data_IF_172578102162
#
_entry.id   IF_172578102162
#
_cell.length_a   1.000
_cell.length_b   1.000
_cell.length_c   1.000
_cell.angle_alpha   90.00
_cell.angle_beta   90.00
_cell.angle_gamma   90.00
#
_symmetry.space_group_name_H-M   'P 1'
#
loop_
_entity.id
_entity.type
_entity.pdbx_description
1 polymer ?
#
# COMPACT_ATOMS: atom_id res chain seq x y z
N UNK A 1 -8.01 -8.00 -34.84
CA UNK A 1 -8.37 -6.55 -34.22
C UNK A 1 -9.50 -6.69 -34.41
N UNK A 2 -10.57 -7.14 -33.46
CA UNK A 2 -12.07 -7.02 -32.84
C UNK A 2 -11.98 -5.99 -32.19
N UNK A 3 -12.45 -4.52 -32.53
CA UNK A 3 -12.39 -3.25 -31.57
C UNK A 3 -13.78 -3.66 -31.72
N UNK A 4 -14.31 -4.17 -30.48
CA UNK A 4 -15.90 -4.03 -30.19
C UNK A 4 -16.05 -2.10 -29.37
N UNK A 5 -16.69 -2.09 -30.29
CA UNK A 5 -17.10 -0.61 -30.15
C UNK A 5 -18.50 -1.10 -28.59
N UNK A 6 -17.84 -0.61 -27.55
CA UNK A 6 -18.74 -0.24 -26.87
C UNK A 6 -19.25 0.89 -26.71
N UNK A 7 -20.98 -0.13 -27.12
CA UNK A 7 -22.27 1.68 -27.50
C UNK A 7 -21.55 2.44 -25.63
N UNK A 8 -21.84 3.64 -26.32
CA UNK A 8 -21.66 4.16 -25.11
C UNK A 8 -22.76 4.07 -24.02
N UNK A 9 -22.45 3.46 -23.29
CA UNK A 9 -22.88 3.91 -21.66
C UNK A 9 -22.52 4.34 -21.01
N UNK A 10 -23.10 5.84 -20.37
CA UNK A 10 -22.56 6.61 -20.01
C UNK A 10 -22.61 6.35 -18.63
N UNK A 11 -21.77 6.17 -18.53
CA UNK A 11 -21.19 5.94 -16.65
C UNK A 11 -21.52 6.92 -15.80
N UNK A 12 -22.79 7.00 -15.38
CA UNK A 12 -22.74 8.30 -14.50
C UNK A 12 -22.60 8.14 -12.95
N UNK A 13 -21.79 6.97 -12.66
CA UNK A 13 -21.84 6.47 -11.31
C UNK A 13 -20.33 5.83 -10.91
N UNK A 14 -20.07 6.30 -10.33
CA UNK A 14 -18.42 5.77 -9.11
C UNK A 14 -18.88 4.45 -8.33
N UNK A 15 -19.01 3.22 -9.12
CA UNK A 15 -18.58 2.06 -7.66
C UNK A 15 -18.50 2.13 -6.73
N UNK A 16 -17.03 2.69 -6.41
CA UNK A 16 -16.08 2.63 -5.27
C UNK A 16 -16.82 3.22 -4.01
N UNK A 17 -17.42 4.39 -4.06
CA UNK A 17 -17.64 5.39 -3.09
C UNK A 17 -19.64 5.32 -3.01
N UNK A 18 -19.96 4.27 -3.46
CA UNK A 18 -21.48 4.30 -3.04
C UNK A 18 -21.45 3.89 -1.62
N UNK A 19 -22.71 4.65 -1.08
CA UNK A 19 -22.96 5.27 -0.28
C UNK A 19 -23.82 3.32 0.88
N UNK A 20 -22.75 3.41 2.32
CA UNK A 20 -24.00 1.98 3.51
C UNK A 20 -24.80 2.96 3.52
N UNK A 21 -25.72 2.38 4.00
CA UNK A 21 -26.84 2.73 4.87
C UNK A 21 -26.96 2.48 6.32
N UNK A 22 -27.13 3.13 7.18
CA UNK A 22 -26.75 3.45 8.40
C UNK A 22 -28.14 2.95 9.26
N UNK A 23 -28.04 2.37 10.52
CA UNK A 23 -29.06 2.03 11.88
C UNK A 23 -28.38 2.36 13.37
N UNK A 24 -29.20 3.20 13.71
CA UNK A 24 -28.57 3.08 15.47
C UNK A 24 -28.89 1.12 16.12
N UNK A 25 -28.21 0.98 16.40
CA UNK A 25 -27.79 -0.15 17.20
C UNK A 25 -29.54 -0.25 18.39
N UNK A 26 -29.93 -1.80 18.13
CA UNK A 26 -31.35 -1.24 19.14
C UNK A 26 -30.52 -2.04 20.81
N UNK A 27 -29.63 -2.12 20.59
CA UNK A 27 -28.86 -2.76 21.99
C UNK A 27 -28.24 -1.28 22.63
N UNK A 28 -28.84 -1.31 23.91
CA UNK A 28 -27.47 -0.43 25.20
C UNK A 28 -26.09 -0.94 25.22
N UNK A 29 -25.46 -0.93 23.95
CA UNK A 29 -23.77 -2.00 24.31
C UNK A 29 -22.97 -0.89 24.25
N UNK A 30 -22.34 0.12 25.40
CA UNK A 30 -21.49 0.73 25.69
C UNK A 30 -20.05 0.38 25.49
N UNK A 31 -19.69 -0.77 25.09
CA UNK A 31 -18.43 -1.21 24.59
C UNK A 31 -17.76 -0.15 23.31
N UNK A 32 -16.63 0.06 23.86
CA UNK A 32 -15.74 0.72 22.25
C UNK A 32 -16.21 -0.65 21.33
N UNK A 33 -16.05 -0.21 20.27
CA UNK A 33 -15.49 -1.09 18.72
C UNK A 33 -15.01 -0.67 17.74
N UNK A 34 -14.10 -1.31 17.82
CA UNK A 34 -13.17 -0.34 16.69
C UNK A 34 -13.68 -1.39 15.52
N UNK A 35 -13.67 -0.17 13.78
CA UNK A 35 -14.29 -0.68 12.74
C UNK A 35 -12.96 -0.25 12.13
N UNK A 36 -12.93 -0.98 11.32
CA UNK A 36 -11.38 -0.97 9.75
C UNK A 36 -12.14 -1.37 8.79
N UNK A 37 -12.46 -0.83 7.82
CA UNK A 37 -13.14 -0.59 6.41
C UNK A 37 -11.62 -1.03 5.40
N UNK A 38 -11.70 -2.05 4.93
CA UNK A 38 -10.83 -2.82 3.88
C UNK A 38 -11.33 -3.18 2.61
N UNK A 39 -10.50 -3.24 1.54
CA UNK A 39 -11.11 -3.80 0.05
C UNK A 39 -11.36 -4.67 -0.05
N UNK A 40 -10.71 -6.33 0.59
CA UNK A 40 -10.64 -7.44 0.79
C UNK A 40 -9.98 -7.60 1.78
N UNK A 41 -10.19 -9.22 2.10
CA UNK A 41 -9.39 -10.19 2.82
C UNK A 41 -8.89 -11.35 2.25
N UNK A 42 -8.80 -11.33 0.94
CA UNK A 42 -8.86 -12.66 0.17
C UNK A 42 -7.15 -12.79 -0.09
N UNK A 43 -6.07 -13.85 0.05
CA UNK A 43 -5.13 -13.43 0.51
C UNK A 43 -4.40 -13.03 -0.99
N UNK A 44 -4.98 -13.26 -2.35
CA UNK A 44 -4.68 -13.06 -3.51
C UNK A 44 -4.66 -11.70 -3.63
N UNK A 45 -5.24 -10.61 -3.13
CA UNK A 45 -5.36 -9.33 -2.76
C UNK A 45 -4.60 -8.77 -1.42
N UNK A 46 -4.27 -9.46 -0.67
CA UNK A 46 -3.68 -8.67 0.55
C UNK A 46 -2.48 -8.81 0.05
N UNK A 47 -1.78 -7.05 -0.03
CA UNK A 47 -0.59 -7.28 -0.16
C UNK A 47 -0.12 -6.19 1.25
N UNK A 48 1.60 -5.38 1.10
CA UNK A 48 2.04 -4.80 1.85
C UNK A 48 0.99 -4.21 3.10
N UNK A 49 0.03 -3.49 1.77
CA UNK A 49 -0.94 -1.84 2.82
C UNK A 49 -1.60 -2.66 3.23
N UNK A 50 -2.61 -3.38 2.88
CA UNK A 50 -3.69 -4.07 3.41
C UNK A 50 -2.84 -5.25 4.97
N UNK A 51 -1.68 -5.67 4.79
CA UNK A 51 -1.41 -6.74 5.82
C UNK A 51 -1.21 -5.59 6.63
N UNK A 52 -0.50 -4.37 6.61
CA UNK A 52 -0.22 -3.20 7.60
C UNK A 52 -1.47 -2.51 8.11
N UNK A 53 -2.16 -2.20 7.40
CA UNK A 53 -3.27 -1.98 8.06
C UNK A 53 -4.12 -2.69 9.26
N UNK A 54 -3.94 -3.96 8.60
CA UNK A 54 -4.51 -4.95 9.13
C UNK A 54 -3.94 -5.27 10.54
N UNK A 55 -2.16 -5.46 10.58
CA UNK A 55 -0.99 -5.61 11.71
C UNK A 55 -1.85 -4.31 12.54
N UNK A 56 -1.93 -2.86 12.25
CA UNK A 56 -2.04 -2.03 12.95
C UNK A 56 -3.65 -1.69 13.66
N UNK A 57 -4.71 -2.18 13.14
CA UNK A 57 -5.81 -2.71 13.47
C UNK A 57 -5.95 -3.75 14.61
N UNK A 58 -5.26 -4.71 14.45
CA UNK A 58 -4.96 -5.82 15.21
C UNK A 58 -3.91 -5.53 16.52
N UNK A 59 -3.18 -4.65 16.45
CA UNK A 59 -2.31 -4.37 17.70
C UNK A 59 -3.47 -3.45 18.59
N UNK A 60 -3.78 -2.46 18.23
CA UNK A 60 -4.66 -1.14 18.89
C UNK A 60 -5.79 -2.27 19.15
N UNK A 61 -6.48 -2.66 18.69
CA UNK A 61 -7.84 -3.41 19.14
C UNK A 61 -7.38 -4.44 20.05
N UNK A 62 -6.17 -5.18 20.98
CA UNK A 62 -5.49 -6.17 21.27
C UNK A 62 -5.38 -4.76 22.62
N UNK A 63 -4.87 -3.43 22.51
CA UNK A 63 -3.90 -3.03 23.44
C UNK A 63 -5.27 -2.35 24.06
N UNK A 64 -6.66 -1.86 23.44
CA UNK A 64 -7.89 -1.13 23.91
C UNK A 64 -8.47 -2.31 24.59
N UNK A 65 -8.06 -3.75 24.50
CA UNK A 65 -8.97 -4.78 24.79
C UNK A 65 -10.55 -4.40 24.33
N UNK A 66 -10.89 -3.81 23.25
CA UNK A 66 -12.20 -3.61 22.49
C UNK A 66 -12.89 -4.27 21.75
N UNK A 67 -14.77 -4.31 21.29
CA UNK A 67 -14.90 -5.08 20.30
C UNK A 67 -14.07 -4.99 19.12
N UNK A 68 -14.36 -5.55 18.20
CA UNK A 68 -13.91 -5.03 16.97
C UNK A 68 -14.45 -5.45 15.89
N UNK A 69 -14.74 -5.00 14.41
CA UNK A 69 -15.50 -5.08 13.29
C UNK A 69 -14.52 -4.81 11.97
N UNK A 70 -14.20 -6.12 10.97
CA UNK A 70 -13.41 -5.75 9.52
C UNK A 70 -14.69 -5.85 8.72
N UNK A 71 -15.41 -4.58 7.97
CA UNK A 71 -15.79 -3.89 7.15
C UNK A 71 -14.81 -4.07 5.40
N UNK A 72 -15.30 -5.53 4.85
CA UNK A 72 -15.11 -6.03 3.36
C UNK A 72 -16.13 -4.92 2.59
N UNK A 73 -15.18 -4.30 1.26
CA UNK A 73 -16.11 -3.53 0.86
C UNK A 73 -16.19 -3.81 -0.96
N UNK A 74 -15.09 -4.69 -1.86
CA UNK A 74 -14.93 -4.41 -2.93
C UNK A 74 -15.12 -6.02 -3.73
N UNK A 75 -14.60 -6.77 -2.46
CA UNK A 75 -14.48 -8.32 -2.90
C UNK A 75 -15.26 -8.94 -1.71
N UNK A 76 -16.51 -10.25 -2.71
CA UNK A 76 -16.85 -10.82 -1.63
C UNK A 76 -16.02 -11.80 -0.56
N UNK A 77 -16.09 -12.19 0.63
CA UNK A 77 -15.66 -13.14 1.26
C UNK A 77 -15.63 -14.19 0.97
N UNK A 78 -14.60 -14.80 0.83
CA UNK A 78 -14.52 -16.19 0.27
C UNK A 78 -13.59 -17.38 1.42
N UNK A 79 -14.31 -18.26 2.20
CA UNK A 79 -13.86 -18.72 3.36
C UNK A 79 -12.37 -19.14 2.77
N UNK A 80 -12.49 -19.65 1.55
CA UNK A 80 -11.23 -21.11 1.82
C UNK A 80 -9.88 -19.96 0.72
N UNK A 81 -10.13 -18.82 -0.15
CA UNK A 81 -9.11 -18.09 0.06
C UNK A 81 -8.98 -16.41 0.44
N UNK A 82 -9.33 -16.57 1.88
CA UNK A 82 -9.14 -15.43 2.89
C UNK A 82 -7.94 -15.66 3.53
N UNK A 83 -7.37 -15.02 4.49
CA UNK A 83 -6.56 -14.95 5.41
C UNK A 83 -6.79 -15.08 6.58
N UNK A 84 -5.90 -15.73 7.48
CA UNK A 84 -6.09 -15.81 8.67
C UNK A 84 -6.31 -14.45 9.46
N UNK A 85 -7.85 -14.89 9.79
CA UNK A 85 -7.95 -13.43 11.07
C UNK A 85 -8.61 -14.50 12.35
N UNK A 86 -7.81 -14.23 13.04
CA UNK A 86 -7.89 -15.28 14.35
C UNK A 86 -9.24 -14.66 15.60
N UNK A 87 -9.80 -15.28 15.71
CA UNK A 87 -11.40 -15.59 16.36
C UNK A 87 -12.23 -14.53 15.65
N UNK A 88 -12.00 -13.84 14.26
CA UNK A 88 -13.19 -13.41 13.73
C UNK A 88 -14.12 -14.35 13.69
N UNK A 89 -15.54 -13.81 13.64
CA UNK A 89 -16.75 -14.61 12.82
C UNK A 89 -17.52 -14.06 12.09
N UNK A 90 -17.74 -14.60 10.69
CA UNK A 90 -18.01 -13.63 9.79
C UNK A 90 -19.69 -13.68 9.90
N UNK A 91 -20.53 -12.54 9.97
CA UNK A 91 -21.91 -12.36 10.22
C UNK A 91 -22.11 -11.61 9.21
N UNK A 92 -23.15 -12.30 9.25
CA UNK A 92 -24.12 -11.85 8.19
C UNK A 92 -25.06 -10.26 8.98
N UNK A 93 -25.20 -9.12 7.98
CA UNK A 93 -25.05 -7.89 8.26
C UNK A 93 -26.68 -7.95 8.97
N UNK A 94 -27.53 -8.64 8.46
CA UNK A 94 -29.17 -9.01 9.24
C UNK A 94 -29.32 -9.63 10.32
N UNK A 95 -28.63 -10.43 10.97
CA UNK A 95 -28.51 -11.08 12.24
C UNK A 95 -27.83 -10.34 13.53
N UNK A 96 -28.32 -10.40 14.04
CA UNK A 96 -27.94 -10.13 15.85
C UNK A 96 -26.50 -11.25 16.14
N UNK A 97 -25.65 -10.52 16.02
CA UNK A 97 -24.65 -11.28 17.28
C UNK A 97 -23.73 -10.72 18.31
N UNK A 98 -23.65 -11.30 19.45
CA UNK A 98 -22.27 -11.35 20.33
C UNK A 98 -21.32 -11.62 20.18
N UNK A 99 -20.77 -11.85 19.05
CA UNK A 99 -19.36 -12.23 18.56
C UNK A 99 -18.48 -10.66 18.75
N UNK A 100 -17.57 -10.68 19.70
CA UNK A 100 -16.68 -9.90 20.08
C UNK A 100 -16.00 -9.11 18.61
N UNK A 101 -15.29 -10.02 18.13
CA UNK A 101 -14.80 -10.04 16.81
C UNK A 101 -15.33 -10.50 15.45
N UNK A 102 -15.79 -9.36 14.63
CA UNK A 102 -16.81 -9.38 13.50
C UNK A 102 -16.25 -9.40 11.63
N UNK A 103 -16.73 -9.72 11.28
CA UNK A 103 -15.93 -10.10 9.71
C UNK A 103 -17.31 -9.56 9.33
N UNK A 104 -17.57 -8.59 8.19
CA UNK A 104 -18.62 -8.23 7.55
C UNK A 104 -18.49 -7.51 5.97
N UNK A 105 -19.03 -8.77 5.24
CA UNK A 105 -19.40 -8.30 3.85
C UNK A 105 -20.49 -7.16 3.68
N UNK A 106 -19.85 -6.09 2.98
CA UNK A 106 -20.43 -5.26 2.35
C UNK A 106 -20.24 -4.77 1.07
N UNK A 107 -19.55 -5.44 0.14
CA UNK A 107 -19.23 -5.53 -1.18
C UNK A 107 -21.11 -5.22 -2.37
N UNK A 108 -22.11 -5.76 -1.39
CA UNK A 108 -22.92 -4.95 -2.29
C UNK A 108 -24.06 -3.88 -1.38
N UNK A 109 -23.54 -2.86 -1.10
CA UNK A 109 -23.75 -2.06 0.26
C UNK A 109 -25.24 -1.39 -0.40
N UNK A 110 -25.75 -1.65 -1.41
CA UNK A 110 -26.90 -0.32 -1.81
C UNK A 110 -28.37 -1.53 -0.98
N UNK A 111 -27.58 -2.90 -0.77
CA UNK A 111 -28.86 -4.00 -0.35
C UNK A 111 -28.46 -3.89 0.90
N UNK A 112 -27.54 -3.57 2.09
CA UNK A 112 -27.10 -3.39 3.05
C UNK A 112 -26.65 -2.58 4.08
N UNK A 113 -27.58 -3.00 5.31
CA UNK A 113 -27.21 -1.78 6.47
C UNK A 113 -26.27 -1.86 7.72
N UNK A 114 -25.52 -0.95 7.86
CA UNK A 114 -24.24 -1.22 8.69
C UNK A 114 -24.98 -0.86 10.29
N UNK A 115 -25.14 -1.61 11.48
CA UNK A 115 -25.53 -1.21 12.31
C UNK A 115 -24.44 -0.24 13.14
N UNK A 116 -24.55 0.77 13.58
CA UNK A 116 -23.36 1.70 14.27
C UNK A 116 -23.74 2.13 15.71
N UNK A 117 -23.14 2.19 16.77
CA UNK A 117 -23.19 2.16 17.60
C UNK A 117 -22.52 3.17 17.97
N UNK A 118 -23.23 4.25 19.37
CA UNK A 118 -22.38 5.49 20.19
C UNK A 118 -20.83 5.48 19.93
N UNK A 119 -20.09 3.96 20.47
CA UNK A 119 -19.20 3.61 20.79
C UNK A 119 -18.16 3.40 19.71
N UNK A 120 -18.71 3.47 17.90
CA UNK A 120 -17.82 3.20 17.21
C UNK A 120 -16.98 3.67 16.37
N UNK A 121 -15.54 3.21 16.72
CA UNK A 121 -14.42 4.57 15.71
C UNK A 121 -14.35 3.62 14.47
N UNK A 122 -13.65 4.49 13.79
CA UNK A 122 -14.01 3.83 12.03
C UNK A 122 -12.72 4.36 11.39
N UNK A 123 -11.56 3.34 10.66
CA UNK A 123 -10.34 3.30 10.49
C UNK A 123 -10.96 3.71 8.90
N UNK A 124 -10.41 3.98 8.00
CA UNK A 124 -10.37 3.99 6.88
C UNK A 124 -8.80 3.65 5.89
N UNK A 125 -8.61 2.71 5.29
CA UNK A 125 -7.50 2.44 4.40
C UNK A 125 -7.50 2.75 2.98
N UNK A 126 -8.15 3.53 2.63
CA UNK A 126 -8.36 4.03 1.01
C UNK A 126 -9.03 5.36 0.69
N UNK A 127 -8.88 5.75 0.09
CA UNK A 127 -9.85 6.98 -0.70
C UNK A 127 -11.41 6.51 -0.21
N UNK A 128 -11.22 5.76 -0.92
CA UNK A 128 -13.02 5.30 -1.50
C UNK A 128 -13.54 4.93 -0.04
N UNK A 129 -12.86 4.03 0.71
CA UNK A 129 -13.30 4.04 2.41
C UNK A 129 -13.55 4.97 3.00
N UNK A 130 -12.92 6.03 2.93
CA UNK A 130 -12.78 7.23 3.73
C UNK A 130 -14.01 7.92 3.28
N UNK A 131 -14.02 8.64 1.82
CA UNK A 131 -15.23 9.09 1.23
C UNK A 131 -16.80 8.17 1.44
N UNK A 132 -16.91 7.10 2.01
CA UNK A 132 -17.94 6.28 2.14
C UNK A 132 -17.71 6.49 3.63
N UNK A 133 -16.62 6.79 4.60
CA UNK A 133 -17.11 6.62 6.12
C UNK A 133 -17.57 8.19 6.76
N UNK A 134 -17.05 9.30 5.86
CA UNK A 134 -17.28 10.42 5.91
C UNK A 134 -18.63 10.52 6.45
N UNK A 135 -20.10 10.22 5.55
CA UNK A 135 -21.18 10.42 5.60
C UNK A 135 -21.89 9.71 7.14
N UNK A 136 -20.62 8.42 7.51
CA UNK A 136 -21.31 7.73 8.48
C UNK A 136 -21.11 8.23 9.69
N UNK A 137 -19.54 8.91 9.83
CA UNK A 137 -19.09 9.44 11.08
C UNK A 137 -20.24 10.49 11.37
N UNK A 138 -20.39 11.45 10.17
CA UNK A 138 -21.34 12.75 10.25
C UNK A 138 -22.73 12.23 10.83
N UNK A 139 -23.12 10.93 10.15
CA UNK A 139 -24.46 11.34 10.97
C UNK A 139 -24.22 10.16 12.64
N UNK A 140 -23.52 9.54 12.87
CA UNK A 140 -23.03 9.20 14.31
C UNK A 140 -23.21 10.29 14.84
N UNK A 141 -22.20 11.45 14.48
CA UNK A 141 -22.33 12.76 15.37
C UNK A 141 -23.66 13.35 15.57
N UNK A 142 -24.36 12.85 14.64
CA UNK A 142 -25.64 13.62 15.07
C UNK A 142 -26.72 12.79 15.39
N UNK A 143 -26.66 11.59 15.44
CA UNK A 143 -27.54 10.61 15.90
C UNK A 143 -27.64 10.22 17.87
N UNK A 144 -26.03 10.40 17.93
CA UNK A 144 -25.42 10.13 18.91
C UNK A 144 -25.54 11.37 19.46
N UNK A 145 -24.96 11.77 21.23
CA UNK A 145 -24.82 13.19 22.29
C UNK A 145 -24.21 13.66 21.66
N UNK A 146 -24.01 14.68 20.33
CA UNK A 146 -23.30 15.93 20.06
C UNK A 146 -21.79 15.38 19.78
N UNK A 147 -20.99 14.30 20.20
CA UNK A 147 -19.72 13.92 20.15
C UNK A 147 -18.96 14.67 18.10
N UNK A 148 -18.06 15.26 18.63
CA UNK A 148 -17.56 15.38 17.63
C UNK A 148 -15.93 14.30 17.44
N UNK A 149 -16.36 12.83 16.79
CA UNK A 149 -15.66 11.99 16.29
C UNK A 149 -14.74 11.81 15.45
N UNK A 150 -14.17 11.51 15.51
CA UNK A 150 -12.69 11.70 14.51
C UNK A 150 -12.99 10.38 13.44
N UNK A 151 -12.07 10.51 11.94
CA UNK A 151 -12.16 9.43 11.38
C UNK A 151 -10.66 8.89 11.46
N UNK A 152 -10.29 7.93 11.74
CA UNK A 152 -8.47 7.68 11.58
C UNK A 152 -8.47 7.25 10.07
N UNK A 153 -7.54 7.93 9.79
CA UNK A 153 -7.33 7.43 8.00
C UNK A 153 -5.93 6.80 8.11
N UNK A 154 -5.73 5.53 7.60
CA UNK A 154 -4.85 4.57 7.41
C UNK A 154 -4.27 5.08 5.96
N UNK A 155 -3.32 6.28 5.66
CA UNK A 155 -2.89 6.63 4.26
C UNK A 155 -1.32 6.08 4.07
N UNK A 156 -1.49 5.43 2.99
CA UNK A 156 -0.44 4.23 2.51
C UNK A 156 0.23 4.73 1.18
N UNK A 157 -1.05 6.04 0.65
CA UNK A 157 0.06 6.67 -0.34
C UNK A 157 -0.76 8.18 -1.01
N UNK A 158 -0.22 8.54 -1.60
CA UNK A 158 -1.73 10.05 -2.77
C UNK A 158 -2.21 9.31 -3.56
N UNK A 159 -3.47 8.75 -3.30
CA UNK A 159 -3.91 7.80 -4.35
C UNK A 159 -4.50 8.70 -5.15
N UNK A 160 -4.96 10.23 -5.20
CA UNK A 160 -5.38 10.94 -6.59
C UNK A 160 -4.67 10.56 -7.39
N UNK A 161 -3.10 10.48 -7.41
CA UNK A 161 -1.87 9.66 -8.60
C UNK A 161 -2.40 8.59 -8.95
N UNK A 162 -3.70 7.99 -8.31
CA UNK A 162 -3.97 6.41 -8.98
C UNK A 162 -4.81 6.71 -10.47
N UNK A 163 -5.02 7.68 -10.59
CA UNK A 163 -5.65 8.64 -11.79
C UNK A 163 -5.37 9.86 -12.49
N UNK A 164 -5.53 9.41 -13.84
CA UNK A 164 -5.13 11.00 -14.51
C UNK A 164 -6.45 11.85 -13.90
N UNK A 165 -5.52 13.28 -14.46
CA UNK A 165 -6.85 14.03 -14.00
C UNK A 165 -7.95 14.34 -14.32
N UNK A 166 -8.73 13.53 -13.86
CA UNK A 166 -10.21 13.06 -13.98
C UNK A 166 -11.23 12.97 -12.60
N UNK A 167 -12.52 13.07 -12.15
CA UNK A 167 -13.77 13.10 -11.21
C UNK A 167 -12.92 12.30 -9.74
N UNK A 168 -12.13 10.72 -10.82
CA UNK A 168 -11.71 10.08 -9.55
C UNK A 168 -10.79 10.77 -8.92
N UNK A 169 -10.05 11.34 -9.31
CA UNK A 169 -8.84 12.23 -8.76
C UNK A 169 -9.31 13.16 -7.90
N UNK A 170 -9.97 13.89 -8.82
CA UNK A 170 -10.41 15.03 -7.51
C UNK A 170 -11.55 14.29 -6.15
N UNK A 171 -12.12 13.03 -6.61
CA UNK A 171 -12.94 12.90 -5.32
C UNK A 171 -11.77 12.18 -4.76
N UNK A 172 -10.75 11.53 -4.94
CA UNK A 172 -9.89 11.44 -3.98
C UNK A 172 -8.99 12.19 -3.18
N UNK A 173 -8.97 13.37 -3.87
CA UNK A 173 -8.03 14.26 -3.17
C UNK A 173 -9.17 14.92 -2.48
N UNK A 174 -10.38 15.22 -2.28
CA UNK A 174 -11.28 15.42 -1.26
C UNK A 174 -11.36 14.75 -0.31
N UNK A 175 -11.15 13.37 -0.35
CA UNK A 175 -10.80 12.76 1.21
C UNK A 175 -10.02 13.17 1.83
N UNK A 176 -9.00 14.16 1.78
CA UNK A 176 -7.62 14.88 2.52
C UNK A 176 -8.12 15.95 3.02
N UNK A 177 -9.40 16.52 2.61
CA UNK A 177 -9.95 17.80 2.59
C UNK A 177 -11.37 18.16 3.46
N UNK A 178 -11.70 17.12 4.24
CA UNK A 178 -12.65 16.37 5.02
C UNK A 178 -13.52 17.65 5.77
N UNK A 179 -14.28 17.77 6.21
CA UNK A 179 -14.82 18.95 7.29
C UNK A 179 -15.01 18.21 8.73
N UNK A 180 -15.24 16.63 8.66
CA UNK A 180 -15.12 15.76 10.27
C UNK A 180 -13.76 15.42 10.65
N UNK A 181 -13.38 16.06 11.53
CA UNK A 181 -11.94 15.84 12.41
C UNK A 181 -11.34 14.59 12.00
N UNK A 182 -10.00 14.56 11.26
CA UNK A 182 -9.31 13.58 10.36
C UNK A 182 -7.87 13.35 10.79
N UNK A 183 -7.75 11.88 11.72
CA UNK A 183 -6.27 11.60 12.47
C UNK A 183 -5.49 11.11 10.87
N UNK A 184 -4.45 11.74 10.72
CA UNK A 184 -4.30 10.80 9.53
C UNK A 184 -2.54 10.11 10.60
N UNK A 185 -2.68 8.82 9.55
CA UNK A 185 -1.79 6.96 9.67
C UNK A 185 -1.15 7.70 8.53
N UNK A 186 0.24 7.74 8.46
CA UNK A 186 0.63 7.69 7.63
C UNK A 186 1.92 6.23 7.31
N UNK A 187 2.31 5.65 6.38
CA UNK A 187 2.99 4.50 6.51
C UNK A 187 4.51 4.76 5.73
N UNK A 188 4.73 6.12 5.90
CA UNK A 188 6.08 6.70 5.58
C UNK A 188 6.39 8.25 5.90
N UNK A 189 7.43 8.40 6.44
CA UNK A 189 8.19 9.63 6.70
C UNK A 189 7.64 10.65 5.79
N UNK A 190 8.40 10.15 4.30
CA UNK A 190 8.61 10.85 2.92
C UNK A 190 6.91 10.78 2.79
N UNK A 191 5.88 10.30 3.19
CA UNK A 191 4.56 10.57 2.69
C UNK A 191 4.01 12.11 3.32
N UNK A 192 4.49 11.09 4.68
CA UNK A 192 4.07 12.28 5.89
C UNK A 192 4.40 13.54 5.15
N UNK A 193 5.63 14.04 5.29
CA UNK A 193 5.96 15.59 4.63
C UNK A 193 5.47 15.73 3.40
N UNK A 194 5.15 15.18 2.14
CA UNK A 194 4.78 15.58 1.59
C UNK A 194 3.21 16.23 1.41
N UNK A 195 2.03 15.54 2.48
CA UNK A 195 1.09 15.74 3.00
C UNK A 195 1.30 17.11 3.51
N UNK A 196 2.14 17.32 4.46
CA UNK A 196 2.12 18.47 5.24
C UNK A 196 2.99 20.15 3.97
N UNK A 197 3.77 19.42 3.41
CA UNK A 197 4.16 20.48 1.88
C UNK A 197 2.86 20.78 1.10
N UNK A 198 2.32 19.81 0.62
CA UNK A 198 0.85 20.14 -0.06
C UNK A 198 -0.06 20.83 0.91
N UNK A 199 0.01 20.87 1.95
CA UNK A 199 -1.25 22.04 2.74
C UNK A 199 -2.03 21.51 3.47
N UNK A 200 -2.30 20.07 3.47
CA UNK A 200 -3.15 19.46 3.97
C UNK A 200 -3.59 19.31 5.91
N UNK A 201 -4.65 19.26 6.00
CA UNK A 201 -4.82 19.81 7.29
C UNK A 201 -5.21 18.75 8.08
N UNK A 202 -4.72 18.16 9.40
CA UNK A 202 -5.11 16.78 10.14
C UNK A 202 -5.50 17.31 11.15
N UNK A 203 -6.43 16.91 11.70
CA UNK A 203 -6.34 16.77 13.41
C UNK A 203 -5.32 16.63 14.16
N UNK A 204 -4.58 15.69 13.94
CA UNK A 204 -3.45 14.92 14.24
C UNK A 204 -2.74 13.76 13.37
N UNK A 205 -1.32 13.77 13.59
CA UNK A 205 -1.26 13.23 12.03
C UNK A 205 0.04 12.43 12.62
N UNK A 206 0.57 11.34 12.40
CA UNK A 206 1.47 10.59 12.61
C UNK A 206 1.87 10.04 11.67
N UNK A 207 3.70 9.11 11.55
CA UNK A 207 4.46 8.41 10.43
C UNK A 207 4.92 7.33 11.25
N UNK A 208 4.88 6.25 10.62
CA UNK A 208 6.06 5.32 10.99
C UNK A 208 7.00 4.99 9.42
N UNK A 209 7.86 4.48 9.25
CA UNK A 209 9.19 4.03 8.28
C UNK A 209 8.14 2.79 8.40
N UNK A 210 8.73 1.98 6.75
CA UNK A 210 8.69 0.86 6.56
C UNK A 210 9.47 0.11 6.91
N UNK A 211 9.36 -1.19 7.75
CA UNK A 211 10.28 -2.72 7.97
C UNK A 211 10.28 -3.26 7.44
N UNK A 212 11.72 -3.80 7.47
CA UNK A 212 11.56 -5.05 6.39
C UNK A 212 10.72 -6.19 6.91
N UNK A 213 9.92 -7.37 6.64
CA UNK A 213 9.55 -8.30 6.77
C UNK A 213 10.33 -9.51 7.92
N UNK A 214 9.76 -9.74 8.81
CA UNK A 214 10.36 -10.52 9.44
C UNK A 214 11.30 -12.00 9.22
N UNK A 215 10.56 -12.68 8.22
CA UNK A 215 10.94 -13.72 7.25
C UNK A 215 12.32 -13.51 6.48
N UNK A 216 12.32 -11.99 5.64
CA UNK A 216 13.54 -11.92 4.80
C UNK A 216 14.09 -11.45 5.91
N UNK A 217 14.10 -11.02 6.88
CA UNK A 217 15.53 -10.30 7.74
C UNK A 217 16.05 -11.74 8.23
N UNK A 218 14.91 -12.71 8.34
CA UNK A 218 15.65 -14.04 9.15
C UNK A 218 16.62 -14.64 7.54
N UNK A 219 16.33 -14.38 6.51
CA UNK A 219 17.55 -14.78 5.80
C UNK A 219 18.21 -14.16 5.33
N UNK A 220 18.13 -12.59 5.38
CA UNK A 220 19.33 -11.44 5.34
C UNK A 220 20.39 -11.85 6.55
N UNK A 221 20.31 -12.43 7.42
CA UNK A 221 20.93 -12.69 8.61
C UNK A 221 21.72 -13.38 8.64
N UNK A 222 21.51 -15.05 7.59
CA UNK A 222 22.13 -16.03 7.48
C UNK A 222 23.04 -15.81 6.19
N UNK A 223 22.88 -14.71 5.47
CA UNK A 223 23.35 -14.28 4.04
C UNK A 223 24.80 -13.98 4.40
N UNK A 224 25.55 -14.68 3.03
CA UNK A 224 26.96 -13.66 3.06
C UNK A 224 26.93 -13.03 1.64
N UNK A 225 26.44 -11.51 2.10
CA UNK A 225 26.95 -10.70 1.09
C UNK A 225 28.06 -10.47 0.29
N UNK A 226 28.82 -10.84 0.64
CA UNK A 226 30.33 -10.67 -0.06
C UNK A 226 30.42 -12.01 -1.49
N UNK A 227 29.63 -12.45 -1.59
CA UNK A 227 29.69 -13.50 -2.80
C UNK A 227 29.45 -12.87 -3.76
N UNK A 228 30.51 -13.26 -4.78
CA UNK A 228 29.68 -12.53 -5.96
C UNK A 228 28.42 -12.54 -7.35
N UNK A 229 28.29 -11.49 -7.25
CA UNK A 229 26.22 -11.33 -7.83
C UNK A 229 26.46 -11.89 -9.53
N UNK A 230 25.75 -12.85 -9.80
CA UNK A 230 25.17 -12.87 -11.22
C UNK A 230 24.96 -11.98 -12.11
N UNK A 231 25.50 -11.93 -13.54
CA UNK A 231 25.15 -10.84 -14.36
C UNK A 231 23.78 -11.16 -14.66
N UNK A 232 23.12 -10.86 -13.39
CA UNK A 232 20.97 -10.49 -13.60
C UNK A 232 20.63 -9.24 -12.59
N UNK A 233 19.63 -9.00 -13.47
CA UNK A 233 18.69 -7.81 -13.40
C UNK A 233 17.82 -8.07 -12.74
N UNK A 234 16.73 -7.47 -11.85
CA UNK A 234 15.52 -7.77 -11.49
C UNK A 234 14.52 -6.71 -11.69
N UNK A 235 13.81 -6.71 -12.29
CA UNK A 235 12.88 -5.74 -12.35
C UNK A 235 11.51 -5.67 -11.22
N UNK A 236 11.24 -4.86 -10.07
CA UNK A 236 9.67 -4.79 -9.60
C UNK A 236 8.48 -4.61 -11.55
N UNK A 237 8.01 -5.64 -11.72
CA UNK A 237 7.00 -5.25 -13.09
C UNK A 237 5.59 -5.49 -12.33
N UNK A 238 5.02 -4.51 -12.65
CA UNK A 238 3.56 -4.79 -12.73
C UNK A 238 2.83 -3.84 -13.70
N UNK A 239 2.89 -4.06 -14.98
CA UNK A 239 1.75 -3.56 -16.06
C UNK A 239 0.56 -2.94 -15.92
N UNK A 240 -0.09 -3.73 -14.81
CA UNK A 240 -1.63 -3.50 -14.53
C UNK A 240 -1.22 -2.13 -13.21
N UNK A 241 -0.42 -1.62 -12.99
CA UNK A 241 -0.13 -0.44 -11.60
C UNK A 241 0.90 0.48 -12.44
N UNK A 242 0.15 1.68 -13.29
CA UNK A 242 0.54 2.71 -13.86
C UNK A 242 1.39 3.54 -13.41
N UNK A 243 1.82 3.31 -11.73
CA UNK A 243 2.66 4.18 -10.92
C UNK A 243 4.21 4.01 -11.17
N UNK A 244 4.14 2.33 -11.33
CA UNK A 244 5.27 1.41 -11.10
C UNK A 244 6.08 1.76 -12.68
N UNK A 245 5.44 2.84 -13.35
CA UNK A 245 6.19 2.96 -15.06
C UNK A 245 6.67 2.13 -15.83
N UNK A 246 5.96 0.95 -15.96
CA UNK A 246 6.51 -0.50 -16.69
C UNK A 246 6.62 -0.33 -18.25
N UNK A 247 5.90 0.78 -18.79
CA UNK A 247 6.34 0.89 -20.03
C UNK A 247 7.86 1.51 -20.31
N UNK A 248 7.99 1.97 -19.24
CA UNK A 248 9.06 3.14 -19.64
C UNK A 248 10.40 2.10 -19.01
N UNK A 249 10.27 1.45 -18.37
CA UNK A 249 11.43 0.17 -17.89
C UNK A 249 11.44 -1.07 -18.99
N UNK A 250 10.62 -1.23 -19.90
CA UNK A 250 10.61 -1.67 -20.69
C UNK A 250 11.40 -1.00 -22.16
N UNK A 251 10.81 -0.13 -22.47
CA UNK A 251 11.50 0.93 -23.45
C UNK A 251 13.10 1.28 -22.51
N UNK A 252 13.05 1.15 -21.51
CA UNK A 252 15.22 1.62 -21.60
C UNK A 252 15.82 0.20 -21.37
N UNK A 253 15.15 -0.76 -20.69
CA UNK A 253 15.72 -2.09 -21.13
C UNK A 253 16.02 -2.57 -22.90
N UNK A 254 15.50 -2.62 -23.85
CA UNK A 254 15.42 -1.78 -24.89
C UNK A 254 16.75 -1.16 -25.82
N UNK A 255 16.59 0.27 -25.21
CA UNK A 255 17.69 1.02 -25.57
C UNK A 255 18.66 0.40 -24.82
N UNK A 256 18.84 -0.37 -23.55
CA UNK A 256 20.18 -0.85 -23.14
C UNK A 256 20.39 -2.23 -23.83
N UNK A 257 19.70 -2.94 -24.03
CA UNK A 257 20.11 -4.25 -24.80
C UNK A 257 20.72 -4.15 -26.26
N UNK A 258 20.46 -2.38 -26.63
CA UNK A 258 20.78 -2.37 -28.05
C UNK A 258 22.57 -1.55 -27.99
N UNK A 259 22.62 -1.08 -26.64
CA UNK A 259 23.63 -0.30 -26.09
C UNK A 259 24.59 -1.49 -25.60
N UNK A 260 24.22 -2.77 -25.13
CA UNK A 260 25.25 -3.65 -24.30
C UNK A 260 25.59 -4.65 -25.34
N UNK A 261 27.26 -4.71 -25.61
CA UNK A 261 27.22 -5.48 -26.79
C UNK A 261 27.12 -6.85 -26.13
N UNK A 262 27.37 -7.63 -24.80
CA UNK A 262 26.84 -9.05 -23.99
C UNK A 262 25.73 -8.52 -23.55
N UNK A 263 24.53 -8.18 -23.93
CA UNK A 263 23.54 -8.10 -23.60
C UNK A 263 22.96 -9.58 -23.47
N UNK A 264 22.98 -10.56 -23.86
CA UNK A 264 22.97 -11.89 -24.18
C UNK A 264 23.28 -13.03 -22.67
N UNK A 265 24.23 -12.19 -22.19
CA UNK A 265 24.99 -12.84 -20.91
C UNK A 265 24.24 -12.23 -19.69
N UNK A 266 22.99 -11.98 -20.06
CA UNK A 266 22.13 -11.17 -18.82
C UNK A 266 21.17 -11.57 -18.72
N UNK A 267 21.19 -12.19 -17.28
CA UNK A 267 19.58 -12.81 -17.47
C UNK A 267 18.57 -11.61 -16.28
N UNK A 268 17.24 -11.17 -17.07
CA UNK A 268 16.54 -10.50 -16.82
C UNK A 268 15.27 -10.83 -16.23
N UNK A 269 15.02 -10.34 -14.89
CA UNK A 269 13.68 -11.14 -13.83
C UNK A 269 12.83 -10.20 -13.90
N UNK A 270 11.33 -10.05 -14.34
CA UNK A 270 10.41 -9.40 -13.53
C UNK A 270 9.97 -10.43 -12.26
N UNK A 271 9.57 -9.23 -11.54
CA UNK A 271 8.74 -9.78 -9.87
C UNK A 271 7.67 -8.60 -10.12
N UNK A 272 6.88 -9.64 -9.31
CA UNK A 272 5.22 -8.99 -8.89
C UNK A 272 4.13 -9.29 -9.73
N UNK A 273 4.13 -8.95 -11.24
CA UNK A 273 2.80 -9.50 -11.69
C UNK A 273 3.07 -10.60 -12.51
N UNK A 274 2.45 -11.20 -13.10
CA UNK A 274 2.29 -12.25 -14.36
C UNK A 274 2.14 -12.11 -15.16
N UNK A 275 2.95 -12.04 -16.47
CA UNK A 275 2.65 -11.67 -17.63
C UNK A 275 3.56 -13.13 -18.99
N UNK A 276 3.43 -13.31 -19.96
CA UNK A 276 3.94 -13.93 -20.99
C UNK A 276 5.54 -12.99 -20.80
N UNK A 277 6.50 -13.73 -21.40
CA UNK A 277 8.01 -13.47 -21.49
C UNK A 277 8.25 -12.80 -22.20
N UNK A 278 8.73 -11.75 -22.58
CA UNK A 278 9.17 -9.90 -23.44
C UNK A 278 10.36 -10.38 -23.97
N UNK A 279 10.19 -10.67 -25.75
CA UNK A 279 11.59 -10.30 -26.38
C UNK A 279 11.89 -8.96 -26.74
N UNK A 280 13.14 -8.23 -25.78
CA UNK A 280 13.60 -6.89 -26.39
C UNK A 280 14.75 -7.01 -27.60
N UNK A 281 15.11 -7.52 -28.21
CA UNK A 281 16.24 -7.41 -29.00
C UNK A 281 17.39 -8.26 -28.35
N UNK A 282 18.29 -8.26 -29.48
CA UNK A 282 19.56 -8.55 -29.32
C UNK A 282 19.56 -10.18 -28.54
N UNK A 283 18.94 -11.05 -28.77
CA UNK A 283 18.77 -11.99 -27.78
C UNK A 283 18.20 -12.24 -26.41
N UNK A 284 17.98 -10.78 -25.60
CA UNK A 284 17.55 -10.84 -24.15
C UNK A 284 16.00 -10.71 -24.33
N UNK A 285 15.52 -11.67 -23.41
CA UNK A 285 14.42 -11.92 -22.65
C UNK A 285 14.09 -11.46 -21.64
N UNK A 286 13.15 -11.35 -21.14
CA UNK A 286 12.71 -10.20 -20.09
C UNK A 286 11.83 -11.66 -19.64
N UNK A 287 12.08 -12.40 -18.44
CA UNK A 287 10.92 -13.69 -18.08
C UNK A 287 10.52 -13.04 -16.95
N UNK A 288 9.07 -12.99 -16.94
CA UNK A 288 8.02 -13.02 -15.97
C UNK A 288 7.97 -13.95 -14.85
N UNK A 289 8.56 -13.83 -13.74
CA UNK A 289 8.23 -15.16 -12.68
C UNK A 289 6.86 -14.71 -11.56
N UNK A 290 6.53 -13.36 -11.80
CA UNK A 290 5.26 -13.11 -11.28
C UNK A 290 5.60 -12.98 -9.80
N UNK A 291 4.33 -13.33 -8.83
CA UNK A 291 4.59 -12.96 -7.33
C UNK A 291 5.68 -14.12 -6.65
N UNK A 292 6.43 -14.24 -6.13
CA UNK A 292 7.52 -15.47 -5.14
C UNK A 292 6.75 -15.25 -4.23
N UNK A 293 7.46 -16.21 -3.34
CA UNK A 293 7.18 -17.24 -2.24
C UNK A 293 8.98 -15.86 -1.27
N UNK A 294 8.33 -15.51 -0.08
CA UNK A 294 9.35 -14.63 0.52
C UNK A 294 10.62 -15.08 0.57
N UNK A 295 11.20 -16.88 0.17
CA UNK A 295 12.08 -17.55 0.23
C UNK A 295 12.42 -17.31 -1.48
N UNK A 296 11.84 -17.82 -2.22
CA UNK A 296 12.40 -17.23 -3.65
C UNK A 296 12.69 -16.19 -4.00
N UNK A 297 11.86 -14.80 -3.18
CA UNK A 297 12.69 -13.45 -3.89
C UNK A 297 13.58 -13.34 -2.93
N UNK A 298 14.12 -13.61 -1.19
CA UNK A 298 15.13 -13.93 -0.90
C UNK A 298 16.17 -13.93 -1.58
N UNK A 299 16.54 -15.31 -2.19
CA UNK A 299 17.05 -16.43 -2.90
C UNK A 299 17.52 -15.46 -4.18
N UNK A 300 16.54 -14.80 -5.10
CA UNK A 300 16.68 -14.38 -5.93
C UNK A 300 17.74 -13.05 -6.05
N UNK A 301 17.16 -12.31 -4.80
CA UNK A 301 17.70 -10.97 -3.90
C UNK A 301 19.12 -11.05 -4.39
N UNK A 302 19.79 -12.22 -3.22
CA UNK A 302 20.59 -12.86 -3.13
C UNK A 302 21.77 -13.01 -4.25
N UNK A 303 21.83 -13.22 -5.31
CA UNK A 303 22.10 -13.46 -6.65
C UNK A 303 22.18 -12.60 -7.40
N UNK A 304 21.56 -11.50 -7.17
CA UNK A 304 21.32 -10.16 -8.30
C UNK A 304 22.11 -9.04 -8.00
N UNK A 305 22.94 -8.82 -9.25
CA UNK A 305 23.65 -7.55 -9.29
C UNK A 305 23.09 -6.23 -9.50
N UNK A 306 21.98 -6.29 -10.50
CA UNK A 306 21.25 -4.82 -10.21
C UNK A 306 19.45 -5.17 -10.17
N UNK A 307 19.06 -3.88 -9.52
CA UNK A 307 17.44 -4.01 -9.53
C UNK A 307 16.74 -2.37 -10.18
N UNK A 308 15.90 -3.12 -10.53
CA UNK A 308 15.15 -1.73 -11.18
C UNK A 308 13.72 -1.63 -10.33
N UNK A 309 13.22 -0.53 -9.88
CA UNK A 309 11.89 -0.42 -9.23
C UNK A 309 11.88 1.13 -9.24
N UNK A 310 10.46 1.26 -10.09
CA UNK A 310 10.38 2.76 -9.97
C UNK A 310 8.59 3.04 -9.76
N UNK A 311 8.68 4.17 -8.91
CA UNK A 311 7.36 4.34 -8.07
C UNK A 311 7.08 6.10 -8.79
N UNK A 312 6.02 6.31 -9.31
CA UNK A 312 5.84 7.45 -9.35
C UNK A 312 4.12 8.34 -8.29
N UNK A 313 5.16 7.98 -7.15
CA UNK A 313 4.52 8.71 -5.94
C UNK A 313 5.56 9.11 -5.06
N UNK A 314 5.42 9.64 -4.25
CA UNK A 314 6.04 10.59 -2.60
C UNK A 314 6.12 9.42 -1.81
N UNK A 315 5.74 8.15 -1.77
CA UNK A 315 5.51 6.90 -0.89
C UNK A 315 6.98 6.26 -1.81
N UNK A 316 8.21 5.63 -0.67
CA UNK A 316 9.34 5.48 -0.92
C UNK A 316 9.08 3.92 -1.93
N UNK A 317 8.22 3.26 -1.93
CA UNK A 317 7.81 2.07 -1.62
C UNK A 317 9.04 0.35 -1.10
N UNK A 318 8.46 -0.56 -1.35
CA UNK A 318 9.02 -1.42 -0.18
C UNK A 318 9.76 -1.92 -1.48
N UNK A 319 9.65 -2.26 -2.72
CA UNK A 319 10.98 -3.53 -3.44
C UNK A 319 12.20 -2.56 -3.53
N UNK A 320 12.39 -1.47 -3.69
CA UNK A 320 13.88 -1.04 -3.63
C UNK A 320 14.38 -0.52 -2.60
N UNK A 321 13.46 -0.27 -1.58
CA UNK A 321 14.53 -0.59 -0.16
C UNK A 321 14.65 -2.29 0.11
N UNK A 322 14.28 -2.94 0.14
CA UNK A 322 14.22 -4.53 0.17
C UNK A 322 15.55 -5.18 -0.84
N UNK A 323 15.52 -4.53 -1.65
CA UNK A 323 16.67 -5.26 -2.96
C UNK A 323 17.91 -4.58 -2.45
N UNK A 324 17.83 -3.27 -2.32
CA UNK A 324 18.78 -2.17 -1.41
C UNK A 324 19.55 -2.76 -0.01
N UNK A 325 18.89 -3.48 0.54
CA UNK A 325 19.22 -4.15 2.12
C UNK A 325 19.67 -5.53 1.72
N UNK A 326 19.53 -5.98 0.93
CA UNK A 326 19.96 -7.45 0.23
C UNK A 326 21.20 -6.75 -0.72
N UNK A 327 21.60 -5.89 -0.70
CA UNK A 327 23.58 -5.69 -1.52
C UNK A 327 23.06 -5.17 -3.27
N UNK A 328 21.93 -5.40 -3.36
CA UNK A 328 21.43 -5.00 -4.94
C UNK A 328 21.91 -3.72 -4.99
N UNK A 329 22.68 -3.71 -6.36
CA UNK A 329 22.72 -1.92 -6.69
C UNK A 329 21.21 -1.44 -7.49
N UNK A 330 20.28 -0.67 -6.46
CA UNK A 330 18.91 -0.51 -7.12
C UNK A 330 18.95 0.97 -7.82
N UNK A 331 18.48 1.08 -9.03
CA UNK A 331 17.80 2.11 -9.28
C UNK A 331 16.63 2.18 -9.37
N UNK A 332 16.26 3.25 -8.86
CA UNK A 332 14.62 4.13 -8.92
C UNK A 332 14.67 5.41 -9.19
N UNK A 333 13.48 6.24 -9.08
CA UNK A 333 12.92 7.26 -9.83
C UNK A 333 12.84 8.45 -8.51
N UNK A 334 13.29 10.08 -8.08
CA UNK A 334 12.80 10.69 -7.46
C UNK A 334 11.92 11.04 -8.39
N UNK A 335 10.68 11.61 -7.03
CA UNK A 335 9.43 11.95 -7.32
C UNK A 335 8.76 13.13 -6.16
N UNK A 336 8.72 14.35 -6.33
CA UNK A 336 8.52 15.53 -5.27
C UNK A 336 9.38 15.56 -4.48
N UNK A 337 9.29 15.14 -2.80
CA UNK A 337 9.75 15.34 -2.09
C UNK A 337 10.69 13.79 -2.10
N UNK A 338 10.24 13.16 -2.72
CA UNK A 338 10.92 11.77 -2.74
C UNK A 338 12.36 11.90 -3.00
N UNK A 339 13.52 11.82 -2.71
CA UNK A 339 14.94 10.88 -2.89
C UNK A 339 15.69 9.92 -2.40
N UNK A 340 16.18 9.32 -2.30
CA UNK A 340 15.96 7.64 -1.77
C UNK A 340 18.29 7.67 -1.83
N UNK A 341 19.07 8.91 -2.38
CA UNK A 341 19.83 8.53 -2.60
C UNK A 341 20.90 8.66 -1.51
N UNK A 342 20.47 9.05 -0.07
CA UNK A 342 21.08 8.86 1.15
C UNK A 342 21.14 7.29 1.44
N UNK A 343 20.46 6.43 0.92
CA UNK A 343 20.14 5.26 1.34
C UNK A 343 21.40 4.03 0.72
N UNK A 344 21.85 3.05 1.46
CA UNK A 344 23.23 2.32 0.76
C UNK A 344 22.24 1.81 -0.44
N UNK A 345 23.43 1.03 -1.44
CA UNK A 345 22.81 0.92 -2.16
C UNK A 345 21.70 1.53 -3.72
N UNK A 346 21.39 2.19 -3.38
CA UNK A 346 20.22 3.12 -4.14
C UNK A 346 21.08 4.27 -4.84
N UNK A 347 20.35 3.84 -6.07
CA UNK A 347 20.97 5.42 -7.11
C UNK A 347 19.26 5.70 -7.65
N UNK A 348 18.66 7.07 -7.34
CA UNK A 348 17.15 8.01 -7.51
C UNK A 348 17.75 8.87 -8.55
N UNK A 349 16.97 8.63 -9.73
CA UNK A 349 17.16 9.61 -11.12
C UNK A 349 16.04 10.59 -11.02
N UNK A 350 16.99 11.90 -11.09
CA UNK A 350 15.99 13.21 -10.94
C UNK A 350 15.21 12.93 -11.96
N UNK A 351 16.07 13.04 -13.46
CA UNK A 351 15.55 12.93 -15.34
C UNK A 351 15.66 11.43 -15.26
N UNK A 352 13.85 10.50 -15.04
CA UNK A 352 13.82 9.19 -15.23
C UNK A 352 13.03 9.50 -16.99
N UNK A 353 13.65 9.59 -17.98
CA UNK A 353 13.51 9.32 -19.06
C UNK A 353 14.16 7.66 -19.51
N UNK A 354 13.82 7.45 -20.84
CA UNK A 354 14.06 5.86 -21.52
C UNK A 354 15.50 6.13 -21.69
N UNK A 355 16.32 7.15 -21.95
CA UNK A 355 18.01 7.16 -22.37
C UNK A 355 18.49 7.30 -20.97
N UNK A 356 17.82 8.28 -20.14
CA UNK A 356 18.60 8.30 -18.88
C UNK A 356 18.87 6.86 -18.17
N UNK A 357 17.43 6.17 -18.06
CA UNK A 357 17.44 5.11 -17.21
C UNK A 357 18.31 4.08 -17.99
N UNK A 358 18.27 4.09 -19.22
CA UNK A 358 19.21 2.89 -20.30
C UNK A 358 20.67 3.02 -19.83
N UNK A 359 20.82 4.56 -19.60
CA UNK A 359 22.60 4.98 -19.33
C UNK A 359 22.92 4.20 -18.21
N UNK A 360 21.92 4.71 -17.18
CA UNK A 360 22.14 4.28 -15.55
C UNK A 360 22.42 2.86 -15.41
N UNK A 361 21.36 1.72 -16.36
CA UNK A 361 21.19 0.61 -16.02
C UNK A 361 22.42 0.19 -16.67
N UNK A 362 23.23 0.70 -17.69
CA UNK A 362 24.71 0.14 -18.30
C UNK A 362 25.68 0.72 -17.67
N UNK A 363 25.55 2.00 -16.83
CA UNK A 363 26.85 2.59 -15.82
C UNK A 363 26.56 1.45 -14.64
N UNK A 364 25.79 0.92 -14.50
CA UNK A 364 25.95 0.11 -13.06
C UNK A 364 26.34 -1.39 -13.02
N UNK A 365 25.87 -1.75 -14.28
CA UNK A 365 26.39 -3.45 -14.87
C UNK A 365 27.84 -3.69 -14.87
N UNK A 366 28.41 -2.25 -15.39
CA UNK A 366 29.93 -2.11 -15.68
C UNK A 366 30.31 -1.59 -14.28
N UNK A 367 30.02 -1.44 -13.14
CA UNK A 367 30.55 -0.63 -11.73
C UNK A 367 30.62 0.56 -12.16
N UNK A 368 30.42 1.33 -13.11
CA UNK A 368 31.14 2.88 -13.09
C UNK A 368 30.29 3.77 -12.14
N UNK A 369 28.77 3.33 -11.78
CA UNK A 369 28.33 3.42 -10.38
C UNK A 369 27.72 2.99 -9.80
N UNK A 370 27.65 3.80 -8.31
CA UNK A 370 27.54 2.79 -7.33
C UNK A 370 26.22 3.71 -6.68
N UNK A 371 25.06 3.30 -6.14
CA UNK A 371 24.80 3.77 -5.01
C UNK A 371 25.52 4.47 -3.36
N UNK A 372 25.59 5.38 -3.54
CA UNK A 372 26.67 6.44 -2.22
C UNK A 372 26.16 6.70 -1.01
N UNK A 373 25.14 6.03 -0.76
CA UNK A 373 24.27 6.66 0.66
C UNK A 373 24.88 5.55 2.10
N UNK A 374 24.67 6.45 2.87
CA UNK A 374 25.04 5.18 4.26
C UNK A 374 23.74 5.14 4.92
N UNK A 375 23.03 5.56 4.79
CA UNK A 375 21.43 5.38 5.79
C UNK A 375 20.85 3.84 5.01
N UNK A 376 20.80 3.13 7.09
CA UNK A 376 19.69 1.89 6.49
C UNK A 376 18.63 2.28 6.73
N UNK A 377 17.63 1.79 6.08
CA UNK A 377 16.28 2.07 6.35
C UNK A 377 15.80 1.17 6.99
N UNK A 378 16.04 0.03 7.46
CA UNK A 378 15.36 -0.74 7.96
C UNK A 378 15.66 -0.40 9.62
N UNK A 379 16.49 0.28 9.98
CA UNK A 379 17.17 0.75 11.49
C UNK A 379 17.00 2.00 11.45
N UNK A 380 16.29 3.04 10.66
CA UNK A 380 15.72 4.20 11.30
C UNK A 380 14.56 3.81 12.23
N UNK A 381 14.38 4.42 13.15
CA UNK A 381 13.64 4.48 14.35
C UNK A 381 12.66 5.50 14.25
N UNK A 382 11.50 4.65 13.86
CA UNK A 382 10.23 5.33 14.17
C UNK A 382 9.27 3.74 14.48
N UNK A 383 8.96 4.01 15.40
CA UNK A 383 8.47 3.02 16.16
C UNK A 383 7.07 2.42 15.56
N UNK A 384 6.25 1.74 14.89
CA UNK A 384 4.92 1.79 14.67
C UNK A 384 3.81 1.87 16.00
N UNK A 385 5.12 0.77 17.32
CA UNK A 385 4.05 1.10 18.22
C UNK A 385 4.17 2.88 18.80
N UNK A 386 4.92 3.40 18.32
CA UNK A 386 4.17 5.33 19.37
C UNK A 386 3.15 5.34 18.22
N UNK A 387 2.89 5.66 17.33
CA UNK A 387 1.60 5.55 16.56
C UNK A 387 0.70 4.64 17.31
N UNK A 388 1.03 3.07 17.50
CA UNK A 388 -0.21 2.32 18.27
C UNK A 388 -0.56 2.89 19.26
N UNK A 389 0.73 3.76 20.28
CA UNK A 389 0.39 4.30 21.39
C UNK A 389 -0.66 5.86 21.08
N UNK A 390 -0.41 6.70 20.34
CA UNK A 390 -0.57 7.94 20.23
C UNK A 390 -1.45 7.42 19.71
N UNK A 391 -2.52 6.88 18.45
CA UNK A 391 -3.87 6.38 18.58
C UNK A 391 -4.51 5.81 19.94
N UNK A 392 -4.45 4.87 20.28
CA UNK A 392 -4.83 4.62 21.84
C UNK A 392 -5.00 5.68 22.64
N UNK A 393 -4.23 6.62 23.15
CA UNK A 393 -4.53 7.94 23.86
C UNK A 393 -5.33 8.47 22.76
N UNK A 394 -5.08 8.62 22.03
CA UNK A 394 -6.17 9.81 21.18
C UNK A 394 -7.86 9.17 21.23
N UNK A 395 -7.91 7.87 21.48
CA UNK A 395 -9.28 6.94 21.65
C UNK A 395 -9.72 7.08 22.82
N UNK A 396 -8.79 6.83 23.45
CA UNK A 396 -9.41 7.05 25.21
C UNK A 396 -10.06 8.64 25.55
N UNK A 397 -9.49 9.74 24.89
CA UNK A 397 -9.44 10.96 24.97
C UNK A 397 -10.72 11.26 24.36
N UNK A 398 -11.15 10.80 23.15
CA UNK A 398 -12.38 10.88 22.38
C UNK A 398 -13.37 9.83 23.31
N UNK A 399 -13.22 8.98 23.46
CA UNK A 399 -13.96 7.68 24.12
C UNK A 399 -14.22 7.52 25.58
N UNK A 400 -13.32 7.71 26.08
CA UNK A 400 -12.80 7.42 27.37
C UNK A 400 -13.30 8.21 28.60
N UNK A 401 -14.54 8.71 28.51
CA UNK A 401 -14.89 10.00 29.11
C UNK A 401 -16.33 9.37 29.26
N UNK A 402 -16.51 8.31 29.21
CA UNK A 402 -18.07 7.74 29.20
C UNK A 402 -18.27 6.26 30.40
#
# INVERSE_FOLDING_TARGET
>A
LILRVRRNMIVTDVPEVRPIQVRKTSEKNDHLRLNIVVPSVQLRDVFGGISTALSFFQNLTDKLKCDSRIIVIDREIEKRDMISLEGYQIIDWKEKSDATKQLVDFTIRQRKTLVVRESDVFIATSWWSAYILEPIIGWQNKNYSNQNRSLFYFIQDYEPGFYPWSSKYVMAESTYKMEIPTIGIFNSKLLYEFFLEKGYCFKKAWYFDPVLNEDLKCFLDRADLSVPRKKQIIIYGRPNTSRNAFELIMESLRIWGEKEKNAKDWEIYSLGEKFPDIKIGNGVVIKSLGKLTLEEYAKIMLETKVGISLMISPHPSYPPLEMSTFGIQTITNCFENKNLNDYKNIICLENCSSNSLADMIYNVCHEKIKGTGEKDIFKCNSSFSDVIEASYNEILLEYGNQ
#
